data_IF_262123975634
#
_entry.id   IF_262123975634
#
_cell.length_a   1.000
_cell.length_b   1.000
_cell.length_c   1.000
_cell.angle_alpha   90.00
_cell.angle_beta   90.00
_cell.angle_gamma   90.00
#
_symmetry.space_group_name_H-M   'P 1'
#
loop_
_entity.id
_entity.type
_entity.pdbx_description
1 polymer ?
#
# COMPACT_ATOMS: atom_id res chain seq x y z
N UNK A 1 5.48 -10.97 -17.69
CA UNK A 1 6.24 -9.94 -18.15
C UNK A 1 6.14 -9.03 -16.94
N UNK A 2 7.23 -8.60 -16.34
CA UNK A 2 7.36 -7.64 -15.28
C UNK A 2 6.99 -6.02 -15.93
N UNK A 3 5.58 -5.61 -16.38
CA UNK A 3 5.85 -4.32 -16.62
C UNK A 3 6.12 -3.00 -16.10
N UNK A 4 6.89 -2.26 -16.90
CA UNK A 4 8.38 -1.34 -16.25
C UNK A 4 8.03 0.00 -15.39
N UNK A 5 6.70 0.14 -15.24
CA UNK A 5 6.60 1.33 -14.12
C UNK A 5 5.29 1.29 -13.34
N UNK A 6 5.20 0.44 -12.32
CA UNK A 6 4.16 0.40 -11.12
C UNK A 6 4.76 1.32 -9.71
N UNK A 7 5.02 2.58 -10.33
CA UNK A 7 5.35 2.96 -9.28
C UNK A 7 4.33 3.17 -8.09
N UNK A 8 4.77 2.93 -6.96
CA UNK A 8 3.21 2.93 -6.00
C UNK A 8 3.32 3.99 -4.59
N UNK A 9 2.58 4.67 -4.59
CA UNK A 9 2.68 6.14 -4.46
C UNK A 9 2.42 5.70 -2.88
N UNK A 10 3.37 5.85 -2.22
CA UNK A 10 3.07 5.97 -0.61
C UNK A 10 2.84 7.41 0.28
N UNK A 11 2.03 7.40 1.05
CA UNK A 11 1.58 8.13 2.13
C UNK A 11 1.67 7.97 3.47
N UNK A 12 2.29 8.62 4.24
CA UNK A 12 2.57 8.66 5.86
C UNK A 12 1.58 9.94 6.60
N UNK A 13 1.17 9.65 6.86
CA UNK A 13 0.09 10.24 8.11
C UNK A 13 0.06 10.23 9.55
N UNK A 14 1.16 10.99 10.62
CA UNK A 14 0.74 10.88 11.81
C UNK A 14 -0.52 11.08 12.60
N UNK A 15 -1.18 10.19 13.03
CA UNK A 15 -2.42 10.49 13.87
C UNK A 15 -2.76 10.20 15.36
N UNK A 16 -2.36 11.02 16.03
CA UNK A 16 -1.91 11.27 17.35
C UNK A 16 -0.76 10.04 18.27
N UNK A 17 -1.01 8.89 18.32
CA UNK A 17 -0.17 7.65 18.71
C UNK A 17 0.14 6.19 17.57
N UNK A 18 -0.36 7.05 16.51
CA UNK A 18 -0.08 6.05 15.65
C UNK A 18 0.28 6.98 14.28
N UNK A 19 0.73 5.90 12.68
CA UNK A 19 0.75 6.34 11.64
C UNK A 19 -0.11 5.76 10.90
N UNK A 20 -0.96 6.58 10.13
CA UNK A 20 -1.63 6.00 8.88
C UNK A 20 -0.52 5.69 7.64
N UNK A 21 -0.29 4.91 7.06
CA UNK A 21 0.19 4.51 5.84
C UNK A 21 -0.76 4.02 4.60
N UNK A 22 -0.86 5.17 3.40
CA UNK A 22 -1.30 4.30 2.49
C UNK A 22 -0.64 4.07 1.29
N UNK A 23 -1.04 3.02 0.39
CA UNK A 23 -0.19 2.55 -0.72
C UNK A 23 -1.35 2.73 -1.78
N UNK A 24 -0.91 3.16 -2.88
CA UNK A 24 -2.28 3.83 -3.97
C UNK A 24 -1.11 3.22 -5.20
N UNK A 25 -2.00 2.18 -6.09
CA UNK A 25 -1.47 2.01 -7.56
C UNK A 25 -2.23 2.95 -8.13
N UNK A 26 -1.09 3.81 -9.24
CA UNK A 26 -1.95 5.15 -10.24
C UNK A 26 -2.64 4.14 -11.53
N UNK A 27 -2.20 3.62 -11.73
CA UNK A 27 -2.71 2.90 -12.86
C UNK A 27 -4.10 2.01 -12.61
N UNK A 28 -4.45 1.51 -11.31
CA UNK A 28 -5.71 0.81 -10.88
C UNK A 28 -6.58 2.04 -9.90
N UNK A 29 -6.17 3.03 -9.79
CA UNK A 29 -6.88 3.84 -8.99
C UNK A 29 -7.13 3.05 -7.18
N UNK A 30 -6.66 1.92 -7.26
CA UNK A 30 -6.52 1.41 -5.87
C UNK A 30 -6.03 2.10 -5.00
N UNK A 31 -6.39 2.18 -3.72
CA UNK A 31 -6.22 2.82 -2.49
C UNK A 31 -6.02 1.72 -1.46
N UNK A 32 -5.13 1.06 -1.16
CA UNK A 32 -4.95 0.82 0.88
C UNK A 32 -4.58 1.34 1.67
N UNK A 33 -4.64 1.16 2.75
CA UNK A 33 -4.45 2.13 4.21
C UNK A 33 -4.20 0.80 4.83
N UNK A 34 -2.52 1.19 5.49
CA UNK A 34 -2.53 0.44 6.91
C UNK A 34 -2.24 1.53 8.64
N UNK A 35 -2.52 0.84 9.58
CA UNK A 35 -1.87 1.81 10.58
C UNK A 35 -0.56 0.97 11.39
N UNK A 36 0.33 1.31 12.09
CA UNK A 36 1.39 1.17 12.63
C UNK A 36 1.56 1.87 13.87
N UNK A 37 2.77 1.47 14.37
CA UNK A 37 3.54 1.68 15.55
C UNK A 37 4.32 3.11 14.83
N UNK A 38 4.71 4.28 15.30
CA UNK A 38 5.32 4.92 15.17
C UNK A 38 6.97 5.20 15.13
N UNK A 39 7.04 4.03 15.85
CA UNK A 39 8.48 3.35 16.71
C UNK A 39 9.24 2.40 15.09
N UNK A 40 8.03 1.97 14.70
CA UNK A 40 8.42 1.00 13.79
C UNK A 40 9.04 1.62 12.34
N UNK A 41 10.45 1.06 12.04
CA UNK A 41 10.85 1.84 10.37
C UNK A 41 9.96 2.02 9.70
N UNK A 42 10.15 3.29 8.85
CA UNK A 42 9.33 3.59 7.97
C UNK A 42 8.75 2.51 6.36
N UNK A 43 10.32 2.19 6.47
CA UNK A 43 10.50 0.95 5.39
C UNK A 43 9.82 -0.61 5.64
N UNK A 44 9.34 -0.70 6.97
CA UNK A 44 8.72 -1.80 7.23
C UNK A 44 7.35 -1.40 7.16
N UNK A 45 6.61 -0.49 7.53
CA UNK A 45 5.59 0.16 7.13
C UNK A 45 5.21 -0.20 5.58
N UNK A 46 5.91 0.78 4.76
CA UNK A 46 5.33 0.53 3.96
C UNK A 46 5.26 -0.76 3.14
N UNK A 47 6.26 -1.31 3.33
CA UNK A 47 6.54 -2.89 2.73
C UNK A 47 5.26 -3.63 3.26
N UNK A 48 4.46 -3.19 4.35
CA UNK A 48 3.62 -3.92 4.84
C UNK A 48 2.48 -3.43 4.28
N UNK A 49 2.49 -2.10 3.65
CA UNK A 49 1.20 -1.00 2.69
C UNK A 49 1.02 -2.07 1.27
N UNK A 50 2.31 -1.95 0.78
CA UNK A 50 2.20 -2.50 -0.54
C UNK A 50 2.25 -3.96 -0.74
N UNK A 51 2.50 -4.59 0.58
CA UNK A 51 1.79 -6.58 0.35
C UNK A 51 0.33 -6.34 0.51
N UNK A 52 -0.16 -5.21 1.59
CA UNK A 52 -1.82 -5.12 1.73
C UNK A 52 -2.08 -4.65 -0.35
N UNK A 53 -1.21 -4.16 -0.96
CA UNK A 53 -2.01 -3.10 -2.22
C UNK A 53 -2.02 -4.80 -3.17
N UNK A 54 -0.64 -5.11 -2.99
CA UNK A 54 -0.44 -6.53 -4.04
C UNK A 54 -1.61 -8.03 -3.72
N UNK A 55 -1.94 -7.83 -2.41
CA UNK A 55 -3.04 -8.53 -2.22
C UNK A 55 -4.69 -8.52 -2.54
N UNK A 56 -4.65 -7.13 -2.59
CA UNK A 56 -5.98 -6.27 -2.83
C UNK A 56 -6.54 -6.29 -4.42
N UNK A 57 -5.43 -6.05 -5.39
CA UNK A 57 -4.93 -6.10 -6.83
C UNK A 57 -5.69 -7.45 -7.36
N UNK A 58 -4.55 -8.61 -6.45
CA UNK A 58 -4.79 -9.84 -6.89
C UNK A 58 -6.14 -10.10 -6.73
N UNK A 59 -6.66 -10.07 -5.95
CA UNK A 59 -8.05 -10.54 -5.17
C UNK A 59 -9.08 -9.64 -6.27
N UNK A 60 -8.82 -8.65 -6.88
CA UNK A 60 -9.42 -8.00 -7.63
C UNK A 60 -9.24 -8.81 -9.27
N UNK A 61 -8.29 -8.89 -9.71
CA UNK A 61 -7.97 -9.57 -10.68
C UNK A 61 -8.72 -11.23 -10.92
N UNK A 62 -8.76 -11.91 -9.96
CA UNK A 62 -9.20 -13.13 -9.49
C UNK A 62 -11.37 -12.76 -9.33
N UNK A 63 -11.86 -11.95 -9.65
CA UNK A 63 -12.75 -11.81 -9.17
C UNK A 63 -13.41 -10.99 -10.64
N UNK A 64 -12.65 -10.49 -11.55
CA UNK A 64 -12.92 -9.96 -12.70
C UNK A 64 -12.63 -10.69 -14.05
N UNK A 65 -12.03 -11.95 -13.40
CA UNK A 65 -12.15 -13.54 -14.38
C UNK A 65 -13.29 -14.12 -13.90
#
# INVERSE_FOLDING_TARGET
MASPDKTVIIEFVKVGAYVKVSAIDPTTRVEVSIVGDPSVSQAALERTAVQKLKYVLNKREKRDL
#
